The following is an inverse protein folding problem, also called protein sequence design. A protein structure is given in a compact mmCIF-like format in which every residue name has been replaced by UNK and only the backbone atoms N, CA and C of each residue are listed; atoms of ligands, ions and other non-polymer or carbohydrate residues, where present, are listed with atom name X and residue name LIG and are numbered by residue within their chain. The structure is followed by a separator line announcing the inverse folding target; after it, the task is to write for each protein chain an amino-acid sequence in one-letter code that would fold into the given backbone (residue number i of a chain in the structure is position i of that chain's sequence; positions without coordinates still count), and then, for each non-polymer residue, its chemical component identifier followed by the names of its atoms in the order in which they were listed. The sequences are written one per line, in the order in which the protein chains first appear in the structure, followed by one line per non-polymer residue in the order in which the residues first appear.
data_IF_270881849352
#
_entry.id   IF_270881849352
#
_cell.length_a   1.000
_cell.length_b   1.000
_cell.length_c   1.000
_cell.angle_alpha   90.00
_cell.angle_beta   90.00
_cell.angle_gamma   90.00
#
_symmetry.space_group_name_H-M   'P 1'
#
loop_
_entity.id
_entity.type
_entity.pdbx_description
1 polymer ?
#
# COMPACT_ATOMS: atom_id res chain seq x y z
N UNK A 1 24.23 -12.15 0.93
CA UNK A 1 23.48 -11.37 0.22
C UNK A 1 23.79 -11.13 -1.48
N UNK A 2 24.25 -10.63 -2.07
CA UNK A 2 24.69 -10.82 -3.83
C UNK A 2 24.57 -11.94 -3.98
N UNK A 3 24.78 -13.13 -3.68
CA UNK A 3 24.42 -14.53 -4.25
C UNK A 3 23.36 -14.27 -3.98
N UNK A 4 22.56 -14.61 -3.61
CA UNK A 4 21.30 -14.33 -2.92
C UNK A 4 20.42 -14.24 -3.80
N UNK A 5 20.37 -12.26 -4.41
CA UNK A 5 19.72 -11.64 -5.33
C UNK A 5 20.12 -12.22 -6.52
N UNK A 6 20.82 -12.48 -6.85
CA UNK A 6 21.43 -12.84 -8.15
C UNK A 6 20.49 -14.28 -8.66
N UNK A 7 20.00 -14.85 -7.95
CA UNK A 7 19.50 -16.13 -7.82
C UNK A 7 17.94 -15.97 -7.55
N UNK A 8 17.52 -14.35 -7.20
CA UNK A 8 16.12 -14.23 -7.05
C UNK A 8 15.53 -14.47 -5.78
N UNK A 9 16.42 -15.00 -4.67
CA UNK A 9 16.01 -15.65 -3.42
C UNK A 9 15.75 -14.24 -2.47
N UNK A 10 16.39 -13.28 -2.92
CA UNK A 10 16.00 -11.89 -2.51
C UNK A 10 15.86 -10.83 -3.22
N UNK A 11 15.12 -9.68 -2.84
CA UNK A 11 14.06 -8.48 -3.97
C UNK A 11 15.97 -7.82 -3.86
N UNK A 12 16.72 -7.38 -2.88
CA UNK A 12 17.58 -6.32 -2.70
C UNK A 12 18.73 -6.76 -1.64
N UNK A 13 19.78 -6.14 -1.65
CA UNK A 13 20.59 -6.95 -0.94
C UNK A 13 21.74 -5.01 -0.57
N UNK A 14 22.03 -4.73 0.88
CA UNK A 14 22.37 -3.75 1.25
C UNK A 14 23.98 -3.83 2.13
N UNK A 15 24.57 -2.82 1.97
CA UNK A 15 25.62 -2.57 3.27
C UNK A 15 24.77 -2.66 4.39
N UNK A 16 25.27 -2.92 5.66
CA UNK A 16 25.02 -2.92 6.82
C UNK A 16 24.70 -1.64 7.44
N UNK A 17 25.63 -1.08 6.71
CA UNK A 17 25.49 0.43 7.76
C UNK A 17 24.17 1.01 6.95
N UNK A 18 23.30 1.24 6.11
CA UNK A 18 22.57 1.44 5.21
C UNK A 18 21.20 0.78 5.96
N UNK A 19 21.24 -0.49 5.80
CA UNK A 19 20.25 -1.31 6.09
C UNK A 19 18.87 -1.06 6.45
N UNK A 20 19.30 -0.64 7.61
CA UNK A 20 18.09 0.36 8.89
C UNK A 20 17.20 1.60 7.62
N UNK A 21 17.94 2.18 6.65
CA UNK A 21 17.26 3.64 6.38
C UNK A 21 16.93 2.85 4.93
N UNK A 22 17.35 1.82 4.21
CA UNK A 22 16.32 1.45 3.43
C UNK A 22 15.62 0.32 3.76
N UNK A 23 15.53 -0.21 4.39
CA UNK A 23 13.76 -0.78 5.87
C UNK A 23 12.59 0.21 5.89
N UNK A 24 13.43 1.11 6.55
CA UNK A 24 12.08 2.28 6.47
C UNK A 24 11.68 2.56 5.20
N UNK A 25 12.93 3.13 4.15
CA UNK A 25 11.89 3.58 3.41
C UNK A 25 11.54 2.53 2.47
N UNK A 26 11.09 1.00 2.98
CA UNK A 26 10.30 0.22 2.20
C UNK A 26 9.32 0.11 2.35
N UNK A 27 9.13 0.57 3.98
CA UNK A 27 8.07 0.30 4.75
C UNK A 27 6.86 1.85 4.49
N UNK A 28 7.95 2.86 4.64
CA UNK A 28 7.32 3.89 4.24
C UNK A 28 6.29 4.02 2.20
N UNK A 29 7.37 3.62 1.26
CA UNK A 29 6.72 2.91 0.52
C UNK A 29 5.81 1.76 0.36
N UNK A 30 5.54 0.80 1.39
CA UNK A 30 4.42 -0.04 1.13
C UNK A 30 3.38 1.01 2.04
N UNK A 31 3.43 1.49 2.90
CA UNK A 31 2.44 2.73 3.82
C UNK A 31 1.57 3.26 2.61
N UNK A 32 1.71 3.56 1.17
CA UNK A 32 1.44 4.51 1.07
C UNK A 32 -0.02 3.54 -0.14
N UNK A 33 0.13 2.15 0.05
CA UNK A 33 -0.99 1.61 -0.38
C UNK A 33 -2.23 1.05 0.68
N UNK A 34 -3.28 0.83 -0.24
CA UNK A 34 -4.39 0.55 0.52
C UNK A 34 -4.39 -0.63 1.15
N UNK A 35 -4.39 -0.69 2.45
CA UNK A 35 -4.36 -2.15 3.53
C UNK A 35 -5.50 -3.10 2.64
N UNK A 36 -6.18 -2.92 2.50
CA UNK A 36 -7.06 -4.22 1.83
C UNK A 36 -6.63 -4.66 0.25
N UNK A 37 -6.18 -3.14 -0.54
CA UNK A 37 -5.79 -3.71 -1.83
C UNK A 37 -4.36 -4.88 -2.00
N UNK A 38 -3.48 -4.39 -0.90
CA UNK A 38 -2.30 -5.29 -0.64
C UNK A 38 -2.65 -6.27 -0.42
N UNK A 39 -3.67 -6.65 0.77
CA UNK A 39 -4.04 -8.25 0.79
C UNK A 39 -4.07 -9.15 -0.07
N UNK A 40 -5.51 -8.16 -0.70
CA UNK A 40 -6.11 -8.90 -2.28
C UNK A 40 -4.84 -9.40 -3.48
N UNK A 41 -3.74 -8.29 -3.37
CA UNK A 41 -2.97 -8.43 -4.41
C UNK A 41 -2.01 -9.87 -3.94
N UNK A 42 -2.04 -10.16 -2.73
CA UNK A 42 -0.76 -11.23 -1.99
C UNK A 42 -1.58 -12.43 -2.44
N UNK A 43 -3.21 -12.45 -1.97
CA UNK A 43 -3.92 -13.55 -2.19
C UNK A 43 -4.08 -13.95 -3.55
N UNK A 44 -4.07 -13.21 -4.57
CA UNK A 44 -4.27 -13.40 -5.94
C UNK A 44 -3.05 -14.11 -6.37
N UNK A 45 -1.48 -13.54 -5.87
CA UNK A 45 -0.64 -14.14 -5.68
C UNK A 45 -0.55 -15.37 -5.93
N UNK A 46 -0.81 -16.02 -4.42
CA UNK A 46 -1.17 -17.43 -3.97
C UNK A 46 -1.65 -18.39 -4.94
N UNK A 47 -2.77 -17.39 -5.45
CA UNK A 47 -4.00 -18.29 -5.74
C UNK A 47 -3.62 -18.78 -7.52
N UNK A 48 -3.14 -17.27 -7.79
CA UNK A 48 -2.14 -18.05 -9.16
C UNK A 48 -0.91 -18.63 -9.23
N UNK A 49 -0.02 -18.41 -8.15
CA UNK A 49 0.89 -19.47 -8.14
C UNK A 49 2.16 -19.60 -9.18
N UNK A 50 2.51 -21.02 -9.44
CA UNK A 50 2.86 -21.00 -10.62
C UNK A 50 2.03 -21.98 -11.91
N UNK A 51 0.44 -21.70 -11.06
CA UNK A 51 -0.48 -23.02 -12.35
C UNK A 51 -0.63 -22.44 -13.77
N UNK A 52 -1.40 -23.09 -14.26
CA UNK A 52 -1.91 -22.84 -16.00
C UNK A 52 -2.91 -21.64 -16.18
N UNK A 53 -2.93 -20.60 -16.82
CA UNK A 53 -3.97 -19.49 -16.93
C UNK A 53 -4.68 -20.07 -17.36
N UNK A 54 -6.01 -20.74 -16.31
CA UNK A 54 -6.93 -21.64 -16.81
C UNK A 54 -8.17 -21.13 -16.87
N UNK A 55 -9.06 -20.87 -17.93
CA UNK A 55 -10.52 -19.98 -17.67
C UNK A 55 -11.02 -19.43 -16.51
N UNK A 56 -10.88 -20.66 -15.58
CA UNK A 56 -11.65 -20.83 -14.04
C UNK A 56 -10.63 -19.30 -13.18
N UNK A 57 -9.50 -19.55 -13.37
CA UNK A 57 -8.75 -18.76 -12.60
C UNK A 57 -8.76 -17.08 -13.23
N UNK A 58 -8.46 -17.43 -14.77
CA UNK A 58 -8.76 -15.77 -15.19
C UNK A 58 -9.85 -15.39 -14.47
N UNK A 59 -11.22 -16.13 -14.26
CA UNK A 59 -12.36 -15.23 -14.10
C UNK A 59 -12.55 -15.60 -12.31
N UNK A 60 -11.82 -16.06 -11.66
CA UNK A 60 -11.76 -15.66 -10.48
C UNK A 60 -10.86 -13.85 -9.73
N UNK A 61 -9.79 -14.10 -10.73
CA UNK A 61 -9.22 -13.00 -11.02
C UNK A 61 -9.71 -11.70 -11.49
N UNK A 62 -10.53 -11.93 -12.36
CA UNK A 62 -11.44 -10.80 -13.18
C UNK A 62 -12.70 -10.13 -11.86
N UNK A 63 -13.05 -11.02 -11.09
CA UNK A 63 -13.98 -11.39 -10.04
C UNK A 63 -13.31 -10.82 -8.93
N UNK A 64 -12.31 -10.77 -8.20
CA UNK A 64 -11.69 -10.27 -7.19
C UNK A 64 -10.98 -8.79 -7.96
N UNK A 65 -10.73 -8.13 -8.52
CA UNK A 65 -10.08 -7.26 -9.20
C UNK A 65 -11.05 -6.26 -9.19
N UNK A 66 -12.56 -6.76 -9.37
CA UNK A 66 -13.72 -5.80 -9.91
C UNK A 66 -14.22 -5.68 -8.43
N UNK A 67 -14.23 -6.09 -7.85
CA UNK A 67 -14.62 -6.20 -6.27
C UNK A 67 -13.74 -5.30 -5.44
N UNK A 68 -12.42 -5.48 -5.53
CA UNK A 68 -11.69 -4.37 -4.88
C UNK A 68 -11.66 -2.92 -5.88
N UNK A 69 -11.57 -2.84 -6.69
CA UNK A 69 -12.21 -1.67 -7.15
C UNK A 69 -13.36 -1.19 -6.58
N UNK A 70 -14.29 -1.49 -6.39
CA UNK A 70 -15.93 -0.95 -6.28
C UNK A 70 -15.59 -1.01 -4.30
N UNK A 71 -14.49 -1.55 -4.04
CA UNK A 71 -14.47 -1.39 -2.39
C UNK A 71 -14.77 0.22 -1.39
N UNK A 72 -14.64 0.10 -0.36
CA UNK A 72 -14.56 1.08 0.06
C UNK A 72 -13.14 2.25 -0.36
N UNK A 73 -12.35 1.04 0.00
CA UNK A 73 -10.80 1.84 0.05
C UNK A 73 -10.35 1.82 -1.61
N UNK A 74 -11.09 0.86 -2.26
CA UNK A 74 -10.66 1.10 -3.84
C UNK A 74 -11.32 2.68 -4.48
N UNK A 75 -12.86 3.11 -3.91
CA UNK A 75 -13.70 4.23 -4.05
C UNK A 75 -12.95 5.58 -3.85
N UNK A 76 -12.18 5.07 -2.20
CA UNK A 76 -11.56 6.49 -1.99
C UNK A 76 -10.04 6.66 -2.58
N UNK A 77 -9.22 5.74 -2.85
CA UNK A 77 -8.37 5.82 -3.46
C UNK A 77 -8.55 6.80 -4.62
N UNK A 78 -9.38 5.83 -5.75
CA UNK A 78 -9.94 6.61 -6.81
C UNK A 78 -10.25 8.30 -6.56
N UNK A 79 -11.09 8.56 -5.23
CA UNK A 79 -11.97 9.87 -5.29
C UNK A 79 -10.76 10.85 -4.95
N UNK A 80 -9.41 10.41 -3.75
CA UNK A 80 -8.47 11.06 -3.46
C UNK A 80 -7.50 11.31 -4.05
N UNK A 81 -7.21 10.66 -5.50
CA UNK A 81 -6.25 11.20 -6.52
C UNK A 81 -7.17 11.88 -7.68
N UNK A 82 -8.42 11.92 -8.13
CA UNK A 82 -9.21 12.92 -8.70
C UNK A 82 -9.20 14.45 -7.57
N UNK A 83 -9.45 14.22 -6.28
CA UNK A 83 -9.99 15.34 -5.79
C UNK A 83 -8.02 15.83 -5.34
N UNK A 84 -7.01 15.08 -6.18
CA UNK A 84 -5.67 15.61 -5.62
C UNK A 84 -5.47 15.97 -4.18
N UNK A 85 -5.67 15.13 -3.35
CA UNK A 85 -5.49 14.90 -1.95
C UNK A 85 -5.02 13.52 -1.75
N UNK A 86 -4.24 13.53 -0.59
CA UNK A 86 -3.59 12.00 0.31
C UNK A 86 -4.99 11.18 0.81
N UNK A 87 -4.98 9.94 0.12
CA UNK A 87 -6.11 8.83 0.88
C UNK A 87 -5.93 8.83 1.99
N UNK A 88 -7.50 8.63 2.85
CA UNK A 88 -7.62 8.60 3.86
C UNK A 88 -6.44 7.54 4.76
N UNK A 89 -5.92 6.12 4.61
CA UNK A 89 -5.42 5.07 5.15
C UNK A 89 -4.10 5.96 5.03
N UNK A 90 -3.86 7.08 4.30
CA UNK A 90 -2.03 7.89 4.57
C UNK A 90 -2.29 8.82 5.77
N UNK A 91 -3.49 9.41 6.11
CA UNK A 91 -3.24 10.18 7.35
C UNK A 91 -2.70 9.11 8.66
N UNK A 92 -2.03 9.86 8.77
CA UNK A 92 -1.04 9.38 9.70
C UNK A 92 -1.72 10.05 11.22
N UNK A 93 -1.84 9.40 12.35
CA UNK A 93 -2.49 9.95 13.67
C UNK A 93 -1.68 10.77 14.42
N UNK A 94 -0.55 11.65 13.82
CA UNK A 94 0.52 12.08 14.37
C UNK A 94 0.12 13.64 13.98
N UNK A 95 -0.88 13.85 13.76
CA UNK A 95 -1.19 15.46 13.59
C UNK A 95 -1.91 15.80 14.56
N UNK A 96 -1.53 16.54 15.98
CA UNK A 96 -1.94 16.98 17.11
C UNK A 96 -3.37 18.27 15.91
N UNK A 97 -3.81 17.56 16.31
CA UNK A 97 -5.45 18.01 15.74
C UNK A 97 -5.71 19.74 16.58
N UNK A 98 -5.83 20.66 16.01
CA UNK A 98 -6.11 21.90 16.06
C UNK A 98 -6.27 22.57 17.53
N UNK A 99 -4.69 22.86 17.67
CA UNK A 99 -4.29 23.56 19.00
C UNK A 99 -4.32 24.88 18.72
N UNK A 100 -4.52 25.23 17.52
CA UNK A 100 -3.97 26.95 17.56
C UNK A 100 -4.84 28.40 16.98
N UNK A 101 -6.41 27.46 16.89
CA UNK A 101 -7.34 28.34 16.35
C UNK A 101 -8.34 28.71 17.41
N UNK A 102 -8.33 27.77 18.63
CA UNK A 102 -9.07 28.12 19.81
C UNK A 102 -8.73 29.51 20.88
N UNK A 103 -7.52 29.85 20.82
CA UNK A 103 -6.73 30.60 21.34
C UNK A 103 -6.74 32.10 20.94
N UNK A 104 -7.10 32.28 19.51
CA UNK A 104 -7.38 33.58 19.04
C UNK A 104 -8.17 34.04 19.17
N UNK A 105 -9.56 33.02 18.77
CA UNK A 105 -11.34 33.53 19.51
C UNK A 105 -11.66 34.04 20.52
N UNK A 106 -10.51 33.99 21.83
CA UNK A 106 -10.92 33.86 23.39
C UNK A 106 -10.02 35.78 23.47
N UNK A 107 -9.04 35.93 22.35
CA UNK A 107 -8.58 37.57 22.60
C UNK A 107 -9.15 38.27 21.86
N UNK A 108 -10.30 38.38 21.28
CA UNK A 108 -10.55 39.43 20.24
C UNK A 108 -12.35 40.01 20.94
#
# INVERSE_FOLDING_TARGET
GRQARQIGLIAECYPFADLEQQTLGWIDNLLLNSPQAMRTSKELLREVGSGELTPALRRYCESAIARIRTSAEGQEGLRAFLQKRAPGWQQRDDEPAALEERQKDSQR
#
